data_IF_490806830668
#
_entry.id   IF_490806830668
#
_cell.length_a   1.000
_cell.length_b   1.000
_cell.length_c   1.000
_cell.angle_alpha   90.00
_cell.angle_beta   90.00
_cell.angle_gamma   90.00
#
_symmetry.space_group_name_H-M   'P 1'
#
loop_
_entity.id
_entity.type
_entity.pdbx_description
1 polymer ?
#
# COMPACT_ATOMS: atom_id res chain seq x y z
N UNK A 1 -21.70 -8.16 29.64
CA UNK A 1 -22.23 -8.68 28.24
C UNK A 1 -21.54 -8.65 27.28
N UNK A 2 -21.08 -9.64 26.84
CA UNK A 2 -20.06 -10.05 26.03
C UNK A 2 -20.56 -9.56 24.53
N UNK A 3 -20.40 -8.76 23.71
CA UNK A 3 -20.88 -8.21 22.56
C UNK A 3 -21.37 -9.11 21.42
N UNK A 4 -21.10 -10.46 21.49
CA UNK A 4 -20.75 -11.49 20.57
C UNK A 4 -19.49 -11.28 19.67
N UNK A 5 -18.57 -10.21 19.78
CA UNK A 5 -17.82 -9.85 18.59
C UNK A 5 -16.81 -10.61 19.13
N UNK A 6 -15.87 -11.10 17.96
CA UNK A 6 -14.87 -11.78 17.59
C UNK A 6 -13.61 -10.65 17.18
N UNK A 7 -12.90 -10.69 17.74
CA UNK A 7 -11.40 -9.87 17.08
C UNK A 7 -11.16 -10.70 16.26
N UNK A 8 -10.76 -10.21 14.96
CA UNK A 8 -10.17 -10.58 13.57
C UNK A 8 -9.47 -11.35 13.72
N UNK A 9 -8.35 -11.20 14.55
CA UNK A 9 -6.81 -12.03 15.17
C UNK A 9 -7.43 -13.24 15.97
N UNK A 10 -8.26 -13.72 16.50
CA UNK A 10 -8.88 -14.66 17.39
C UNK A 10 -9.52 -15.62 15.83
N UNK A 11 -10.37 -14.72 14.81
CA UNK A 11 -10.70 -15.51 13.76
C UNK A 11 -9.87 -16.30 13.41
N UNK A 12 -8.90 -16.02 12.77
CA UNK A 12 -7.80 -16.77 12.15
C UNK A 12 -7.41 -18.14 12.89
N UNK A 13 -7.01 -18.26 14.14
CA UNK A 13 -6.96 -18.99 15.16
C UNK A 13 -7.96 -19.79 15.49
N UNK A 14 -9.00 -19.51 15.78
CA UNK A 14 -10.23 -20.39 15.61
C UNK A 14 -10.22 -20.96 13.74
N UNK A 15 -10.35 -20.59 12.85
CA UNK A 15 -10.06 -20.92 11.56
C UNK A 15 -9.15 -21.94 11.55
N UNK A 16 -7.72 -21.54 12.07
CA UNK A 16 -6.61 -22.85 11.99
C UNK A 16 -7.23 -24.14 12.43
N UNK A 17 -7.44 -23.89 14.00
CA UNK A 17 -7.85 -25.44 15.55
C UNK A 17 -9.41 -25.79 14.21
N UNK A 18 -10.03 -25.27 14.21
CA UNK A 18 -10.81 -25.77 13.07
C UNK A 18 -10.80 -26.81 11.80
N UNK A 19 -9.67 -25.61 11.31
CA UNK A 19 -8.99 -26.72 9.99
C UNK A 19 -8.19 -27.73 10.95
N UNK A 20 -7.43 -27.55 11.36
CA UNK A 20 -6.34 -28.89 12.03
C UNK A 20 -8.00 -30.15 12.87
N UNK A 21 -8.83 -29.83 13.48
CA UNK A 21 -9.56 -30.53 13.86
C UNK A 21 -10.77 -31.12 12.54
N UNK A 22 -10.26 -30.92 11.57
CA UNK A 22 -11.52 -31.22 10.37
C UNK A 22 -12.70 -30.76 10.67
N UNK A 23 -12.99 -29.64 11.36
CA UNK A 23 -14.24 -29.55 11.40
C UNK A 23 -14.41 -28.20 10.35
N UNK A 24 -14.03 -27.64 9.60
CA UNK A 24 -13.98 -27.04 8.34
C UNK A 24 -13.40 -27.52 6.71
N UNK A 25 -15.03 -27.91 6.25
CA UNK A 25 -14.77 -28.84 5.43
C UNK A 25 -13.98 -27.88 4.01
N UNK A 26 -13.19 -29.09 3.13
CA UNK A 26 -12.57 -28.36 2.41
C UNK A 26 -12.89 -27.82 0.90
N UNK A 27 -12.72 -26.75 0.14
CA UNK A 27 -13.54 -26.73 -1.23
C UNK A 27 -13.24 -27.92 -1.99
N UNK A 28 -14.60 -28.62 -3.17
CA UNK A 28 -14.00 -29.90 -3.68
C UNK A 28 -14.08 -28.92 -5.38
N UNK A 29 -14.64 -28.23 -5.57
CA UNK A 29 -14.73 -27.57 -7.16
C UNK A 29 -13.28 -26.44 -7.31
N UNK A 30 -12.76 -26.12 -6.48
CA UNK A 30 -11.97 -25.18 -6.77
C UNK A 30 -10.50 -25.52 -7.65
N UNK A 31 -10.40 -25.82 -8.25
CA UNK A 31 -8.97 -26.54 -9.04
C UNK A 31 -7.47 -25.25 -9.39
N UNK A 32 -7.96 -23.99 -9.27
CA UNK A 32 -6.78 -23.20 -9.08
C UNK A 32 -7.62 -22.10 -7.97
N UNK A 33 -6.66 -21.40 -7.05
CA UNK A 33 -6.63 -20.14 -6.72
C UNK A 33 -5.50 -19.08 -6.94
N UNK A 34 -5.89 -17.72 -7.23
CA UNK A 34 -4.99 -16.92 -7.11
C UNK A 34 -5.30 -16.18 -5.58
N UNK A 35 -3.53 -15.70 -5.38
CA UNK A 35 -3.78 -15.10 -3.96
C UNK A 35 -2.95 -13.86 -4.30
N UNK A 36 -3.30 -12.76 -3.89
CA UNK A 36 -2.96 -11.38 -4.18
C UNK A 36 -1.84 -10.94 -3.09
N UNK A 37 -1.36 -9.82 -3.15
CA UNK A 37 -0.65 -8.93 -2.16
C UNK A 37 -0.36 -10.16 -0.88
N UNK A 38 0.17 -11.57 -1.29
CA UNK A 38 0.50 -12.49 -0.07
C UNK A 38 1.29 -12.28 0.89
N UNK A 39 2.34 -11.22 0.92
CA UNK A 39 3.12 -10.60 1.92
C UNK A 39 2.27 -10.20 3.23
N UNK A 40 1.05 -9.37 3.21
CA UNK A 40 0.16 -8.84 4.03
C UNK A 40 -0.83 -9.89 4.72
N UNK A 41 -0.23 -11.34 4.39
CA UNK A 41 -0.98 -12.30 5.73
C UNK A 41 -0.24 -12.92 6.37
N UNK A 42 -0.73 -13.20 7.08
CA UNK A 42 0.10 -13.74 8.60
C UNK A 42 0.96 -15.53 8.35
N UNK A 43 1.63 -15.96 8.40
CA UNK A 43 1.66 -17.42 8.66
C UNK A 43 0.43 -18.34 9.00
N UNK A 44 -0.09 -17.80 10.08
CA UNK A 44 -1.77 -18.55 10.35
C UNK A 44 -2.50 -18.22 8.92
N UNK A 45 -2.73 -17.27 8.58
CA UNK A 45 -3.59 -17.48 7.43
C UNK A 45 -3.23 -18.21 6.71
N UNK A 46 -1.97 -18.24 6.36
CA UNK A 46 -1.29 -18.74 4.96
C UNK A 46 -1.46 -20.20 5.08
N UNK A 47 -1.27 -20.71 6.18
CA UNK A 47 -1.22 -22.37 7.00
C UNK A 47 -2.92 -22.56 6.85
N UNK A 48 -3.72 -22.14 6.87
CA UNK A 48 -5.65 -21.92 6.68
C UNK A 48 -5.51 -22.50 5.60
N UNK A 49 -5.12 -21.21 4.72
CA UNK A 49 -5.25 -21.55 3.08
C UNK A 49 -4.34 -23.11 2.60
N UNK A 50 -3.00 -22.97 3.05
CA UNK A 50 -2.48 -23.94 2.64
C UNK A 50 -3.42 -25.57 2.76
N UNK A 51 -3.97 -25.45 3.78
CA UNK A 51 -4.63 -26.34 4.14
C UNK A 51 -6.30 -26.55 3.71
N UNK A 52 -7.13 -25.52 3.65
CA UNK A 52 -8.35 -25.52 2.86
C UNK A 52 -7.87 -26.11 1.50
N UNK A 53 -7.19 -25.69 0.34
CA UNK A 53 -6.82 -25.56 -0.93
C UNK A 53 -6.00 -26.37 -1.29
N UNK A 54 -5.32 -27.43 -0.40
CA UNK A 54 -4.50 -28.28 -0.30
C UNK A 54 -4.54 -29.42 -2.27
N UNK A 55 -5.53 -29.15 -2.78
CA UNK A 55 -5.94 -30.17 -3.94
C UNK A 55 -6.04 -29.17 -4.73
N UNK A 56 -5.69 -27.70 -4.68
CA UNK A 56 -6.05 -26.82 -6.19
C UNK A 56 -4.44 -25.99 -5.85
N UNK A 57 -4.38 -26.18 -7.56
CA UNK A 57 -2.56 -25.05 -7.71
C UNK A 57 -3.17 -23.76 -7.32
N UNK A 58 -1.82 -22.81 -6.85
CA UNK A 58 -1.59 -21.81 -6.68
C UNK A 58 -0.69 -20.72 -7.47
N UNK A 59 -1.39 -19.32 -7.79
CA UNK A 59 -0.70 -18.70 -8.36
C UNK A 59 -0.22 -17.72 -6.76
N UNK A 60 0.72 -17.16 -6.41
CA UNK A 60 0.89 -16.45 -5.49
C UNK A 60 1.93 -14.65 -6.11
N UNK A 61 0.90 -14.04 -5.64
CA UNK A 61 0.92 -12.66 -6.49
C UNK A 61 1.70 -11.57 -5.01
N UNK A 62 2.76 -10.95 -5.06
CA UNK A 62 2.95 -10.24 -4.03
C UNK A 62 4.26 -9.19 -4.22
N UNK A 63 4.60 -7.95 -3.47
CA UNK A 63 5.48 -7.28 -3.22
C UNK A 63 5.66 -7.15 -2.17
N UNK A 64 7.37 -7.79 -1.40
CA UNK A 64 7.60 -7.65 0.13
C UNK A 64 7.81 -6.32 0.71
N UNK A 65 7.92 -5.23 -0.64
CA UNK A 65 8.38 -3.98 -0.25
C UNK A 65 7.17 -2.97 -0.02
N UNK A 66 6.06 -3.77 -0.49
CA UNK A 66 4.45 -3.07 -0.28
C UNK A 66 3.83 -3.74 1.18
N UNK A 67 5.12 -4.63 2.22
CA UNK A 67 3.97 -4.72 3.20
C UNK A 67 3.50 -3.27 4.38
N UNK A 68 2.43 -3.29 4.58
CA UNK A 68 1.40 -2.25 5.19
C UNK A 68 1.72 -2.36 6.65
N UNK A 69 1.90 -3.80 6.63
CA UNK A 69 2.32 -3.94 8.66
C UNK A 69 3.41 -5.21 8.89
N UNK A 70 4.41 -4.68 9.08
CA UNK A 70 5.52 -5.84 9.46
C UNK A 70 5.13 -6.47 10.82
N UNK A 71 4.37 -6.78 11.31
CA UNK A 71 3.98 -7.34 12.71
C UNK A 71 3.30 -8.35 12.52
N UNK A 72 2.63 -8.46 11.31
CA UNK A 72 1.04 -9.20 11.06
C UNK A 72 1.92 -9.97 9.57
N UNK A 73 2.18 -9.48 8.28
CA UNK A 73 2.75 -9.96 7.17
C UNK A 73 4.12 -10.66 6.99
N UNK A 74 3.98 -11.27 6.10
CA UNK A 74 5.62 -11.73 5.54
C UNK A 74 6.37 -11.08 4.57
N UNK A 75 7.87 -11.23 4.81
CA UNK A 75 8.74 -10.47 3.94
C UNK A 75 9.90 -11.42 3.40
N UNK A 76 9.74 -12.98 3.48
CA UNK A 76 10.56 -13.61 2.63
C UNK A 76 9.49 -14.89 1.76
N UNK A 77 9.25 -14.40 0.54
CA UNK A 77 8.98 -15.50 -0.24
C UNK A 77 9.09 -17.08 0.00
N UNK A 78 10.46 -17.75 -0.10
CA UNK A 78 10.77 -18.89 0.64
C UNK A 78 10.05 -19.55 1.60
N UNK A 79 10.41 -18.51 2.62
CA UNK A 79 9.46 -18.66 3.72
C UNK A 79 7.58 -19.31 3.34
N UNK A 80 7.14 -18.30 2.92
CA UNK A 80 5.90 -17.91 2.66
C UNK A 80 5.56 -19.32 1.89
N UNK A 81 6.38 -19.86 0.97
CA UNK A 81 6.57 -20.93 0.06
C UNK A 81 6.59 -22.17 0.62
N UNK A 82 7.18 -22.54 2.25
CA UNK A 82 7.77 -23.57 2.88
C UNK A 82 6.22 -24.12 3.74
N UNK A 83 5.25 -22.64 3.90
CA UNK A 83 3.90 -23.39 4.85
C UNK A 83 3.14 -24.05 4.03
N UNK A 84 3.60 -24.19 2.70
CA UNK A 84 2.81 -24.00 1.67
C UNK A 84 2.91 -25.91 2.01
N UNK A 85 4.24 -26.15 1.67
CA UNK A 85 5.57 -26.89 1.33
C UNK A 85 4.89 -28.07 0.54
N UNK A 86 4.46 -27.30 -0.82
CA UNK A 86 4.05 -27.93 -1.95
C UNK A 86 5.41 -28.70 -3.25
N UNK A 87 5.38 -29.69 -3.51
CA UNK A 87 5.97 -30.23 -4.80
C UNK A 87 6.46 -29.65 -5.93
N UNK A 88 7.43 -29.01 -6.37
CA UNK A 88 7.34 -28.47 -7.26
C UNK A 88 6.77 -26.74 -7.69
N UNK A 89 7.01 -25.89 -6.19
CA UNK A 89 7.08 -24.84 -6.30
C UNK A 89 8.34 -23.86 -6.46
N UNK A 90 7.96 -22.83 -7.27
CA UNK A 90 8.73 -22.11 -8.01
C UNK A 90 8.86 -20.73 -7.02
N UNK A 91 9.67 -19.90 -6.77
CA UNK A 91 9.81 -18.11 -6.61
C UNK A 91 10.37 -17.58 -7.83
N UNK A 92 9.66 -16.91 -8.62
CA UNK A 92 9.77 -16.21 -9.80
C UNK A 92 9.95 -14.50 -9.75
N UNK A 93 10.95 -14.07 -9.43
CA UNK A 93 10.89 -12.43 -9.13
C UNK A 93 10.88 -11.53 -10.92
N UNK A 94 10.02 -10.45 -10.70
CA UNK A 94 9.57 -9.84 -11.68
C UNK A 94 10.36 -8.95 -11.26
N UNK A 95 11.98 -8.23 -11.98
CA UNK A 95 12.20 -7.41 -11.84
C UNK A 95 12.30 -6.01 -12.78
N UNK A 96 11.80 -5.99 -13.31
CA UNK A 96 10.93 -4.81 -14.23
C UNK A 96 9.65 -4.12 -14.26
N UNK A 97 9.81 -2.71 -12.96
CA UNK A 97 8.61 -2.03 -12.92
C UNK A 97 8.49 -1.54 -14.44
N UNK A 98 7.00 -1.27 -15.06
CA UNK A 98 6.55 -0.67 -15.99
C UNK A 98 5.44 0.32 -15.63
N UNK A 99 5.34 0.52 -14.50
CA UNK A 99 4.05 1.13 -13.84
C UNK A 99 4.18 2.69 -13.69
N UNK A 100 5.39 3.02 -12.70
CA UNK A 100 5.46 4.46 -12.68
C UNK A 100 6.70 4.89 -13.53
N UNK A 101 7.00 5.96 -12.99
CA UNK A 101 8.35 6.59 -13.96
C UNK A 101 9.61 5.94 -13.54
N UNK A 102 10.92 6.16 -14.12
CA UNK A 102 11.72 5.97 -13.77
C UNK A 102 12.45 6.85 -12.27
N UNK A 103 12.03 8.26 -12.00
CA UNK A 103 12.17 8.99 -11.57
C UNK A 103 11.47 8.73 -9.93
N UNK A 104 10.01 8.32 -10.09
CA UNK A 104 9.16 7.35 -9.21
C UNK A 104 9.71 6.73 -8.47
N UNK A 105 10.13 5.43 -9.60
CA UNK A 105 10.30 4.14 -9.10
C UNK A 105 11.93 4.45 -7.99
N UNK A 106 13.12 4.96 -8.92
CA UNK A 106 14.32 5.40 -8.26
C UNK A 106 13.88 6.62 -6.81
N UNK A 107 12.99 6.95 -6.46
CA UNK A 107 12.54 7.38 -5.41
C UNK A 107 12.28 6.66 -3.91
N UNK A 108 11.21 6.00 -4.67
CA UNK A 108 10.68 4.77 -3.50
C UNK A 108 11.80 3.49 -3.92
N UNK A 109 12.58 3.43 -3.74
CA UNK A 109 13.65 2.51 -4.16
C UNK A 109 14.79 2.59 -2.54
N UNK A 110 14.66 4.39 -2.06
CA UNK A 110 15.34 4.42 -0.89
C UNK A 110 14.70 4.20 -0.27
N UNK A 111 13.71 4.10 0.09
CA UNK A 111 12.48 3.66 1.40
C UNK A 111 13.08 1.91 1.11
N UNK A 112 13.31 1.17 0.07
CA UNK A 112 13.64 -0.10 0.46
C UNK A 112 15.00 -0.65 1.10
N UNK A 113 15.24 -1.71 1.38
CA UNK A 113 16.73 -2.31 1.70
C UNK A 113 17.92 -2.25 0.80
N UNK A 114 18.67 -2.05 0.70
CA UNK A 114 19.68 -1.95 -0.23
C UNK A 114 19.64 -3.19 -0.90
N UNK A 115 19.35 -4.44 -0.67
CA UNK A 115 19.88 -5.74 -0.85
C UNK A 115 18.73 -6.15 -2.27
N UNK A 116 18.00 -5.11 -2.57
CA UNK A 116 16.75 -4.82 -3.56
C UNK A 116 17.51 -4.57 -5.13
N UNK A 117 17.76 -5.59 -5.97
CA UNK A 117 18.19 -5.38 -7.71
C UNK A 117 17.10 -4.42 -8.24
N UNK A 118 16.92 -3.56 -8.66
CA UNK A 118 16.05 -2.37 -9.30
C UNK A 118 16.73 -1.77 -10.30
N UNK A 119 15.69 -3.22 -12.01
CA UNK A 119 16.24 -2.92 -13.19
C UNK A 119 14.75 -2.18 -13.54
N UNK A 120 14.55 -1.20 -13.25
CA UNK A 120 13.64 -0.02 -13.84
C UNK A 120 13.37 0.09 -15.58
N UNK A 121 12.67 0.08 -15.98
CA UNK A 121 12.00 0.16 -17.30
C UNK A 121 12.01 2.20 -17.64
N UNK A 122 12.83 2.23 -18.46
CA UNK A 122 13.19 3.77 -18.78
C UNK A 122 11.88 4.71 -19.22
N UNK A 123 11.10 4.38 -18.61
CA UNK A 123 10.08 5.56 -18.90
C UNK A 123 10.51 7.21 -17.94
N UNK A 124 10.73 8.06 -18.07
CA UNK A 124 11.18 9.30 -17.68
C UNK A 124 9.65 9.93 -17.66
N UNK A 125 9.66 10.54 -16.72
CA UNK A 125 8.62 11.52 -16.28
C UNK A 125 9.32 12.85 -15.73
N UNK A 126 8.55 13.48 -14.52
CA UNK A 126 8.53 14.50 -14.11
C UNK A 126 9.27 14.07 -12.67
N UNK A 127 10.35 15.02 -12.33
CA UNK A 127 11.07 14.49 -10.90
C UNK A 127 9.74 14.71 -10.01
N UNK A 128 10.57 13.99 -8.60
CA UNK A 128 9.58 13.56 -7.61
C UNK A 128 10.05 15.09 -7.14
N UNK A 129 8.42 15.57 -6.70
CA UNK A 129 9.21 17.11 -6.24
C UNK A 129 8.41 16.74 -4.69
N UNK A 130 9.68 17.76 -3.87
CA UNK A 130 9.58 17.90 -2.17
C UNK A 130 9.08 18.98 -2.08
N UNK A 131 8.10 19.44 -1.46
CA UNK A 131 7.63 20.23 -1.14
C UNK A 131 7.37 20.56 0.97
N UNK A 132 8.31 21.91 1.45
CA UNK A 132 8.81 21.85 2.43
C UNK A 132 7.65 23.35 2.83
N UNK A 133 6.71 23.36 3.30
CA UNK A 133 5.90 24.38 4.51
C UNK A 133 6.29 25.11 5.76
N UNK A 134 5.99 26.10 6.03
CA UNK A 134 5.64 26.67 7.43
C UNK A 134 4.61 26.50 8.59
N UNK A 135 3.53 26.53 7.87
CA UNK A 135 2.03 25.76 8.37
C UNK A 135 1.14 25.03 7.70
N UNK A 136 0.82 24.15 8.32
CA UNK A 136 -0.27 23.37 7.67
C UNK A 136 -1.48 24.43 7.16
N UNK A 137 -1.95 25.38 7.29
CA UNK A 137 -1.99 26.46 6.28
C UNK A 137 -1.76 26.20 5.10
N UNK A 138 -0.81 26.69 5.18
CA UNK A 138 -0.23 26.58 3.68
C UNK A 138 0.37 25.75 2.65
N UNK A 139 0.66 24.71 3.19
CA UNK A 139 0.29 23.34 2.71
C UNK A 139 -0.70 22.67 2.59
N UNK A 140 -2.08 23.17 3.08
CA UNK A 140 -3.26 23.15 2.58
C UNK A 140 -3.67 23.72 1.26
N UNK A 141 -2.89 25.17 1.28
CA UNK A 141 -3.26 26.27 0.16
C UNK A 141 -2.56 25.95 -1.17
N UNK A 142 -1.50 25.27 -1.14
CA UNK A 142 -0.39 24.57 -2.07
C UNK A 142 -1.93 23.15 -2.52
N UNK A 143 -2.19 22.05 -1.34
CA UNK A 143 -2.63 21.01 -2.03
C UNK A 143 -3.81 21.53 -2.69
N UNK A 144 -4.73 22.79 -2.24
CA UNK A 144 -6.18 22.79 -3.12
C UNK A 144 -5.40 23.33 -3.83
N UNK A 145 -4.68 24.38 -4.33
CA UNK A 145 -4.43 25.05 -6.11
C UNK A 145 -3.96 23.60 -7.09
N UNK A 146 -3.35 22.73 -6.29
CA UNK A 146 -2.77 21.32 -7.55
C UNK A 146 -3.99 20.89 -7.38
N UNK A 147 -5.13 20.44 -6.91
CA UNK A 147 -6.46 19.87 -6.80
C UNK A 147 -7.15 20.74 -8.13
N UNK A 148 -7.24 22.23 -7.88
CA UNK A 148 -8.07 22.92 -9.24
C UNK A 148 -7.49 22.91 -9.95
N UNK A 149 -5.32 22.68 -9.86
CA UNK A 149 -5.24 22.84 -11.55
C UNK A 149 -5.41 21.59 -12.18
N UNK A 150 -5.61 20.59 -11.76
CA UNK A 150 -6.44 19.07 -12.19
C UNK A 150 -7.84 18.96 -12.97
N UNK A 151 -8.74 19.99 -11.76
CA UNK A 151 -9.74 19.67 -12.30
C UNK A 151 -10.43 20.08 -13.50
N UNK A 152 -11.14 19.78 -13.92
CA UNK A 152 -11.68 18.78 -15.54
C UNK A 152 -10.42 18.56 -16.28
N UNK A 153 -9.34 18.35 -15.86
CA UNK A 153 -8.42 16.89 -16.82
C UNK A 153 -8.66 15.66 -16.41
N UNK A 154 -8.25 14.72 -18.06
CA UNK A 154 -8.56 13.65 -17.98
C UNK A 154 -7.23 13.09 -17.06
N UNK A 155 -7.44 12.01 -16.25
CA UNK A 155 -6.90 10.95 -14.91
C UNK A 155 -7.05 11.06 -13.84
N UNK A 156 -6.31 10.70 -12.81
CA UNK A 156 -6.83 10.33 -11.44
C UNK A 156 -5.69 11.00 -11.05
N UNK A 157 -6.37 11.94 -9.88
CA UNK A 157 -5.84 12.92 -8.44
C UNK A 157 -6.18 12.45 -7.41
N UNK A 158 -4.75 11.80 -6.16
CA UNK A 158 -5.40 11.78 -5.04
C UNK A 158 -4.23 12.07 -4.31
N UNK A 159 -4.50 12.87 -3.30
CA UNK A 159 -4.33 12.89 -2.08
C UNK A 159 -3.83 12.02 -1.23
N UNK A 160 -2.84 11.56 -0.90
CA UNK A 160 -2.81 10.24 0.14
C UNK A 160 -2.67 11.27 1.45
N UNK A 161 -2.84 10.54 2.76
CA UNK A 161 -2.91 11.12 4.07
C UNK A 161 -2.27 9.48 4.88
N UNK A 162 -1.73 9.74 6.17
CA UNK A 162 -1.03 8.75 6.34
C UNK A 162 -2.29 8.24 7.30
N UNK A 163 -3.47 8.75 7.70
CA UNK A 163 -4.57 7.73 8.09
C UNK A 163 -6.08 8.61 8.14
N UNK A 164 -6.54 7.48 8.32
CA UNK A 164 -8.55 8.18 7.75
C UNK A 164 -8.61 8.85 8.60
N UNK A 165 -8.40 9.47 9.64
CA UNK A 165 -8.79 10.84 10.62
C UNK A 165 -8.11 11.91 10.35
N UNK A 166 -6.86 11.90 9.31
CA UNK A 166 -6.45 12.74 8.73
C UNK A 166 -7.01 13.09 7.01
N UNK A 167 -7.34 12.47 6.22
CA UNK A 167 -7.68 12.01 4.93
C UNK A 167 -9.20 12.66 5.64
N UNK A 168 -10.55 12.54 6.76
CA UNK A 168 -11.48 12.84 6.93
C UNK A 168 -11.51 14.36 6.95
N UNK A 169 -10.30 14.90 7.68
CA UNK A 169 -10.11 16.04 8.02
C UNK A 169 -9.72 17.22 7.00
N UNK A 170 -8.85 16.91 6.26
CA UNK A 170 -8.41 17.59 5.15
C UNK A 170 -9.64 17.52 3.80
N UNK A 171 -10.24 16.65 4.13
CA UNK A 171 -11.56 16.33 3.06
C UNK A 171 -12.59 17.39 3.38
N UNK A 172 -12.73 18.06 4.25
CA UNK A 172 -14.38 18.93 4.91
C UNK A 172 -13.60 19.92 4.83
N UNK A 173 -12.30 20.61 4.90
CA UNK A 173 -11.12 21.58 4.71
C UNK A 173 -11.63 21.69 3.62
N UNK A 174 -11.61 21.09 2.67
CA UNK A 174 -11.21 21.18 1.16
C UNK A 174 -12.25 20.87 0.08
N UNK A 175 -13.60 20.41 0.67
CA UNK A 175 -14.73 20.10 -0.08
C UNK A 175 -15.36 21.01 -0.46
N UNK A 176 -15.71 21.92 0.47
CA UNK A 176 -16.45 23.19 0.21
C UNK A 176 -15.98 24.57 -1.03
N UNK A 177 -14.58 24.02 -1.81
CA UNK A 177 -14.08 24.83 -2.50
C UNK A 177 -13.67 23.96 -3.90
N UNK A 178 -13.94 22.92 -3.75
CA UNK A 178 -14.01 21.71 -4.56
C UNK A 178 -15.28 20.89 -4.47
N UNK A 179 -15.87 21.19 -5.00
CA UNK A 179 -17.06 20.08 -5.36
C UNK A 179 -17.26 18.76 -6.01
N UNK A 180 -16.14 18.98 -6.58
CA UNK A 180 -15.91 17.11 -7.45
C UNK A 180 -15.09 16.01 -6.76
N UNK A 181 -14.74 16.86 -5.45
CA UNK A 181 -13.64 16.38 -4.13
C UNK A 181 -14.44 15.28 -3.81
N UNK A 182 -14.02 13.97 -3.97
CA UNK A 182 -14.27 12.28 -3.45
C UNK A 182 -13.11 11.73 -2.16
N UNK A 183 -13.74 11.67 -0.96
CA UNK A 183 -13.21 10.89 0.07
C UNK A 183 -13.39 9.51 -0.20
N UNK A 184 -12.23 9.04 -0.20
CA UNK A 184 -12.28 7.42 0.15
C UNK A 184 -12.10 6.53 1.33
N UNK A 185 -13.35 6.16 1.36
CA UNK A 185 -13.50 5.48 3.03
C UNK A 185 -14.16 4.15 2.96
N UNK A 186 -13.81 2.93 4.05
CA UNK A 186 -14.15 1.90 3.96
C UNK A 186 -15.82 1.72 3.65
N UNK A 187 -16.60 2.51 3.88
CA UNK A 187 -18.31 2.73 3.37
C UNK A 187 -18.58 2.99 1.54
N UNK A 188 -17.66 3.18 1.06
CA UNK A 188 -18.13 4.39 -0.30
C UNK A 188 -16.06 3.29 -1.08
N UNK A 189 -17.07 2.33 -2.27
CA UNK A 189 -16.27 1.48 -2.62
C UNK A 189 -16.00 2.08 -4.17
N UNK A 190 -17.23 2.77 -4.35
CA UNK A 190 -17.01 3.23 -5.98
C UNK A 190 -15.83 4.07 -6.03
N UNK A 191 -14.63 3.60 -6.78
CA UNK A 191 -13.91 4.27 -7.62
C UNK A 191 -13.63 4.68 -8.78
N UNK A 192 -13.83 5.86 -9.31
CA UNK A 192 -13.77 6.60 -10.76
C UNK A 192 -12.83 7.57 -10.85
N UNK A 193 -12.66 7.98 -11.97
CA UNK A 193 -12.16 9.37 -12.83
C UNK A 193 -12.39 10.28 -11.75
N UNK A 194 -11.11 10.96 -11.52
CA UNK A 194 -11.18 12.78 -10.50
C UNK A 194 -10.39 12.90 -9.42
N UNK A 195 -10.58 13.53 -8.44
CA UNK A 195 -10.01 14.07 -7.38
C UNK A 195 -10.68 13.14 -5.97
N UNK A 196 -9.36 12.73 -5.73
CA UNK A 196 -9.53 11.78 -4.38
C UNK A 196 -9.23 12.17 -3.28
N UNK A 197 -9.37 12.00 -2.02
CA UNK A 197 -8.70 12.05 -0.81
C UNK A 197 -8.79 10.33 -0.43
N UNK A 198 -7.66 9.73 0.48
CA UNK A 198 -7.51 8.97 0.52
C UNK A 198 -6.65 7.97 1.51
N UNK A 199 -6.48 7.59 2.52
CA UNK A 199 -5.77 7.24 3.52
C UNK A 199 -5.18 5.84 3.24
N UNK A 200 -3.72 6.08 2.74
CA UNK A 200 -2.90 5.29 2.67
C UNK A 200 -2.92 3.90 2.71
N UNK A 201 -3.64 3.41 3.93
CA UNK A 201 -4.04 2.24 4.08
C UNK A 201 -5.30 1.59 3.11
N UNK A 202 -5.86 2.28 2.31
CA UNK A 202 -7.38 2.21 1.57
C UNK A 202 -6.38 2.20 0.03
N UNK A 203 -5.08 2.74 -0.37
CA UNK A 203 -4.94 2.86 -1.37
C UNK A 203 -4.02 2.02 -1.82
N UNK A 204 -4.04 0.60 -1.52
CA UNK A 204 -3.45 -0.47 -1.61
C UNK A 204 -4.35 -1.17 -3.56
N UNK A 205 -4.22 -1.38 -4.17
CA UNK A 205 -4.14 -1.94 -5.30
C UNK A 205 -4.70 -0.75 -6.21
N UNK A 206 -4.73 0.39 -5.76
CA UNK A 206 -5.16 1.55 -6.86
C UNK A 206 -4.06 2.05 -7.09
N UNK A 207 -4.25 2.83 -7.78
CA UNK A 207 -3.04 3.68 -9.09
C UNK A 207 -3.76 4.63 -9.66
N UNK A 208 -2.60 6.06 -9.55
CA UNK A 208 -3.34 7.42 -9.91
C UNK A 208 -2.32 8.19 -10.69
N UNK A 209 -2.75 8.77 -11.82
CA UNK A 209 -1.22 9.41 -12.60
C UNK A 209 -0.12 10.15 -11.69
N UNK A 210 -1.41 11.19 -10.92
CA UNK A 210 -0.49 12.19 -9.59
C UNK A 210 -1.18 11.59 -8.48
N UNK A 211 -0.28 11.84 -7.55
CA UNK A 211 -0.10 11.46 -5.79
C UNK A 211 0.58 13.00 -5.54
N UNK A 212 -0.45 13.27 -4.85
CA UNK A 212 0.27 14.35 -3.56
C UNK A 212 0.35 13.32 -2.01
N UNK A 213 1.30 13.33 -1.07
CA UNK A 213 1.11 12.62 -0.14
C UNK A 213 1.40 13.82 0.88
N UNK A 214 0.22 14.08 1.43
CA UNK A 214 0.13 14.95 2.93
C UNK A 214 0.91 14.78 4.03
N UNK A 215 1.18 15.45 5.28
CA UNK A 215 1.98 15.13 6.12
C UNK A 215 3.23 14.10 6.31
N UNK A 216 3.77 14.56 5.48
CA UNK A 216 5.13 13.08 5.37
C UNK A 216 5.97 13.58 6.74
N UNK A 217 5.96 14.40 7.25
CA UNK A 217 7.30 14.49 8.55
C UNK A 217 6.59 13.64 9.44
N UNK A 218 5.22 13.31 9.23
CA UNK A 218 4.78 12.39 10.19
C UNK A 218 5.18 10.74 10.17
N UNK A 219 5.96 10.39 9.20
CA UNK A 219 6.41 9.30 8.64
C UNK A 219 7.70 8.93 9.35
N UNK A 220 7.92 8.61 10.86
CA UNK A 220 9.30 8.86 11.71
C UNK A 220 9.50 7.60 11.88
N UNK A 221 9.15 6.00 12.30
CA UNK A 221 9.32 4.81 12.51
C UNK A 221 9.82 4.33 11.51
N UNK A 222 10.58 3.50 11.30
CA UNK A 222 10.81 2.05 10.54
C UNK A 222 9.74 1.45 10.13
N UNK A 223 8.61 1.11 11.21
CA UNK A 223 7.63 0.72 10.93
C UNK A 223 6.49 1.79 9.86
N UNK A 224 7.11 2.70 9.77
CA UNK A 224 6.40 3.90 8.79
C UNK A 224 6.69 3.20 6.95
N UNK A 225 7.76 2.45 7.22
CA UNK A 225 8.42 2.82 6.08
C UNK A 225 7.95 2.28 4.47
N UNK A 226 7.23 0.73 5.11
CA UNK A 226 6.27 0.07 4.21
C UNK A 226 5.50 1.01 3.50
N UNK A 227 4.80 1.61 4.29
CA UNK A 227 3.47 2.61 4.54
C UNK A 227 3.88 3.85 3.47
N UNK A 228 5.31 4.37 3.54
CA UNK A 228 5.47 5.34 3.03
C UNK A 228 5.95 4.56 1.54
N UNK A 229 6.56 3.82 1.26
CA UNK A 229 6.94 2.89 0.14
C UNK A 229 5.94 3.03 -0.90
N UNK A 230 4.83 2.22 -0.32
CA UNK A 230 3.29 1.82 -0.92
C UNK A 230 2.75 3.51 -1.39
N UNK A 231 2.91 4.55 -0.18
CA UNK A 231 2.23 6.02 -0.49
C UNK A 231 2.84 6.28 -1.90
N UNK A 232 3.73 6.60 -2.25
CA UNK A 232 5.33 6.54 -3.32
C UNK A 232 4.80 5.60 -4.63
N UNK A 233 4.39 4.32 -3.97
CA UNK A 233 4.60 3.81 -5.81
C UNK A 233 2.87 3.63 -6.64
N UNK A 234 2.09 4.26 -5.37
CA UNK A 234 0.90 4.68 -6.51
C UNK A 234 0.84 5.46 -7.19
N UNK A 235 1.85 6.21 -7.68
CA UNK A 235 1.85 7.18 -8.66
C UNK A 235 2.42 6.86 -9.51
N UNK A 236 1.47 7.41 -10.68
CA UNK A 236 2.39 6.97 -12.37
C UNK A 236 3.00 8.04 -12.78
N UNK A 237 2.19 8.90 -12.80
CA UNK A 237 3.34 10.15 -13.48
C UNK A 237 4.06 11.14 -12.86
N UNK A 238 2.88 11.52 -11.73
CA UNK A 238 3.65 12.93 -10.73
C UNK A 238 3.74 12.34 -9.76
N UNK A 239 4.45 12.28 -8.70
CA UNK A 239 4.66 12.60 -7.08
C UNK A 239 5.05 13.59 -6.38
N UNK A 240 3.96 14.45 -5.67
CA UNK A 240 4.67 15.41 -4.81
C UNK A 240 4.56 14.85 -3.22
N UNK A 241 5.30 15.08 -2.71
CA UNK A 241 5.63 14.98 -1.14
C UNK A 241 5.21 16.22 -0.32
N UNK A 242 4.47 16.51 0.67
CA UNK A 242 4.23 17.87 1.49
C UNK A 242 4.35 17.49 2.45
N UNK A 243 5.22 18.27 3.27
CA UNK A 243 5.51 18.68 4.71
C UNK A 243 5.50 19.72 5.17
N UNK A 244 4.85 19.80 6.89
CA UNK A 244 5.12 20.48 7.40
C UNK A 244 5.96 20.71 8.47
N UNK A 245 7.25 21.66 8.28
CA UNK A 245 8.69 21.83 8.39
C UNK A 245 9.50 20.47 8.19
N UNK A 246 10.28 20.02 8.74
CA UNK A 246 11.44 18.95 8.41
C UNK A 246 10.71 17.76 7.82
N UNK A 247 10.94 16.85 6.39
CA UNK A 247 10.20 16.14 6.06
C UNK A 247 10.75 14.48 6.68
N UNK A 248 10.15 13.51 6.58
CA UNK A 248 10.40 12.10 7.28
C UNK A 248 11.72 11.83 7.47
N UNK A 249 12.73 11.39 8.57
CA UNK A 249 13.77 10.88 8.34
C UNK A 249 14.06 9.85 7.35
N UNK A 250 12.84 9.15 7.02
CA UNK A 250 13.09 8.07 6.59
C UNK A 250 13.18 8.47 4.78
N UNK A 251 13.10 9.67 4.60
CA UNK A 251 13.10 10.22 3.19
C UNK A 251 14.94 10.21 2.90
N UNK A 252 15.76 10.69 4.14
CA UNK A 252 17.20 11.02 3.84
C UNK A 252 17.81 9.50 3.83
N UNK A 253 19.11 9.69 3.00
CA UNK A 253 19.64 8.33 2.21
C UNK A 253 20.38 7.61 3.79
N UNK A 254 19.73 6.35 3.96
CA UNK A 254 20.92 5.62 5.00
C UNK A 254 22.15 5.86 4.76
N UNK A 255 22.99 6.60 5.10
CA UNK A 255 24.03 6.41 5.28
C UNK A 255 25.09 5.43 6.01
N UNK A 256 25.63 4.45 5.33
CA UNK A 256 25.96 3.01 6.20
C UNK A 256 26.48 3.24 7.24
N UNK A 257 25.55 2.27 7.94
CA UNK A 257 26.06 1.54 9.56
C UNK A 257 27.49 1.10 9.21
N UNK A 258 28.35 1.25 9.59
CA UNK A 258 30.01 0.68 9.12
C UNK A 258 29.51 -0.90 10.42
#
# INVERSE_FOLDING_TARGET
SDTGTLFFEDGVGILLVGCLMGAIPKPRKIHHVVLDEVQDFSPAQHAVIAYLFSDSKLTMLGDIGQLINPKIGMIDGEQILSIYNRPNSYLHALTKSYRSTLEINQFAARLLPETSEHNFFERHGKPVSEEVFATDREMRFYILNELRNCEGKPGTTAVLTRSTKDAERLYQQLKRHLPNLNLLSERKANYQLGLWIIPVSLAKGLEFDRVLLADCQKYKKESDRGLLYVACTRAMHELTLCSVGEPSPLLQKTTPVK
#
